data_IF_596325781950
#
_entry.id   IF_596325781950
#
_cell.length_a   1.000
_cell.length_b   1.000
_cell.length_c   1.000
_cell.angle_alpha   90.00
_cell.angle_beta   90.00
_cell.angle_gamma   90.00
#
_symmetry.space_group_name_H-M   'P 1'
#
loop_
_entity.id
_entity.type
_entity.pdbx_description
1 polymer ?
#
# COMPACT_ATOMS: atom_id res chain seq x y z
N UNK A 1 -7.28 35.57 13.13
CA UNK A 1 -8.70 36.13 12.39
C UNK A 1 -9.20 34.37 12.81
N UNK A 2 -9.82 33.77 13.29
CA UNK A 2 -10.57 32.45 13.27
C UNK A 2 -11.84 32.39 12.16
N UNK A 3 -11.63 31.81 11.23
CA UNK A 3 -12.96 31.65 10.43
C UNK A 3 -12.85 29.82 10.93
N UNK A 4 -14.69 30.00 11.47
CA UNK A 4 -15.19 28.24 11.35
C UNK A 4 -16.03 28.49 10.33
N UNK A 5 -16.34 27.38 9.59
CA UNK A 5 -17.61 26.98 8.91
C UNK A 5 -17.56 25.95 8.92
N UNK A 6 -19.08 25.86 9.57
CA UNK A 6 -19.84 24.52 9.63
C UNK A 6 -20.74 24.86 8.30
N UNK A 7 -20.89 23.70 7.57
CA UNK A 7 -22.14 23.83 7.03
C UNK A 7 -22.23 22.49 6.63
N UNK A 8 -23.26 21.92 6.93
CA UNK A 8 -24.13 20.58 6.97
C UNK A 8 -25.50 21.32 5.67
N UNK A 9 -25.13 20.28 4.73
CA UNK A 9 -26.16 20.27 3.95
C UNK A 9 -26.93 18.94 3.75
N UNK A 10 -28.02 18.66 3.80
CA UNK A 10 -28.89 17.56 3.22
C UNK A 10 -29.02 17.38 2.63
N UNK A 11 -28.73 16.32 1.38
CA UNK A 11 -29.24 16.21 0.06
C UNK A 11 -30.11 14.90 0.48
N UNK A 12 -31.31 14.26 -0.30
CA UNK A 12 -32.00 13.24 -0.20
C UNK A 12 -30.88 12.12 -1.05
N UNK A 13 -30.85 11.08 0.14
CA UNK A 13 -30.20 9.81 -0.72
C UNK A 13 -30.75 9.11 -1.43
N UNK A 14 -30.67 9.49 -2.84
CA UNK A 14 -30.59 9.05 -3.96
C UNK A 14 -29.78 7.56 -3.91
N UNK A 15 -30.24 6.63 -3.46
CA UNK A 15 -29.94 4.90 -3.33
C UNK A 15 -29.77 4.94 -4.90
N UNK A 16 -28.16 5.37 -4.98
CA UNK A 16 -27.22 4.76 -6.48
C UNK A 16 -27.40 3.77 -5.93
N UNK A 17 -27.85 2.76 -6.83
CA UNK A 17 -27.30 1.45 -6.65
C UNK A 17 -25.73 1.55 -7.08
N UNK A 18 -25.36 1.67 -6.13
CA UNK A 18 -23.38 0.98 -6.17
C UNK A 18 -23.13 -0.36 -6.12
N UNK A 19 -22.91 -0.95 -7.63
CA UNK A 19 -22.51 -1.99 -8.12
C UNK A 19 -21.04 -1.64 -7.44
N UNK A 20 -20.74 -2.36 -6.53
CA UNK A 20 -19.56 -2.13 -6.04
C UNK A 20 -18.57 -2.73 -6.76
N UNK A 21 -18.25 -2.47 -8.15
CA UNK A 21 -16.77 -3.09 -8.58
C UNK A 21 -15.91 -3.19 -7.59
N UNK A 22 -15.39 -4.14 -6.80
CA UNK A 22 -14.60 -4.34 -5.79
C UNK A 22 -13.16 -3.99 -6.44
N UNK A 23 -12.94 -2.58 -6.05
CA UNK A 23 -11.50 -2.07 -6.35
C UNK A 23 -10.60 -2.76 -6.52
N UNK A 24 -10.23 -2.96 -7.93
CA UNK A 24 -8.66 -4.01 -8.15
C UNK A 24 -7.95 -3.66 -7.69
N UNK A 25 -7.28 -4.01 -6.87
CA UNK A 25 -6.17 -3.66 -5.72
C UNK A 25 -4.77 -4.47 -6.92
N UNK A 26 -3.85 -3.48 -7.17
CA UNK A 26 -3.03 -3.64 -8.15
C UNK A 26 -1.84 -4.55 -7.37
N UNK A 27 -1.27 -5.31 -8.27
CA UNK A 27 0.05 -5.86 -8.34
C UNK A 27 1.21 -5.26 -8.09
N UNK A 28 2.17 -5.01 -7.66
CA UNK A 28 3.18 -3.99 -8.03
C UNK A 28 4.91 -5.34 -7.65
N UNK A 29 5.11 -5.65 -8.72
CA UNK A 29 6.38 -6.72 -8.66
C UNK A 29 7.84 -6.08 -8.31
N UNK A 30 8.24 -6.49 -7.49
CA UNK A 30 9.25 -5.77 -7.18
C UNK A 30 10.58 -7.06 -6.93
N UNK A 31 9.84 -8.24 -7.69
CA UNK A 31 11.50 -9.24 -7.67
C UNK A 31 12.17 -9.34 -8.67
N UNK A 32 12.29 -7.94 -9.74
CA UNK A 32 13.01 -8.02 -9.96
C UNK A 32 14.48 -6.84 -9.84
N UNK A 33 14.16 -5.96 -9.02
CA UNK A 33 14.28 -5.26 -8.36
C UNK A 33 15.67 -5.23 -6.92
N UNK A 34 16.68 -5.00 -7.33
CA UNK A 34 17.66 -4.94 -6.24
C UNK A 34 17.24 -4.31 -4.63
N UNK A 35 17.43 -5.25 -3.62
CA UNK A 35 17.56 -4.67 -1.88
C UNK A 35 18.65 -4.02 -1.93
N UNK A 36 18.62 -2.81 -1.30
CA UNK A 36 19.87 -1.90 -0.97
C UNK A 36 19.76 -1.08 -1.69
N UNK A 37 19.24 -1.15 -3.17
CA UNK A 37 19.11 -0.24 -4.01
C UNK A 37 17.96 0.47 -4.23
N UNK A 38 17.29 -0.27 -4.98
CA UNK A 38 15.52 -0.01 -5.68
C UNK A 38 14.74 0.25 -4.26
N UNK A 39 14.97 -0.68 -3.30
CA UNK A 39 14.04 -0.63 -2.41
C UNK A 39 14.80 -1.55 -1.31
N UNK A 40 14.27 -1.01 0.14
CA UNK A 40 15.21 -1.73 1.87
C UNK A 40 13.40 -2.86 2.30
N UNK A 41 13.72 -3.55 2.44
CA UNK A 41 12.96 -4.47 3.44
C UNK A 41 13.28 -5.03 4.47
N UNK A 42 12.35 -4.82 5.55
CA UNK A 42 12.60 -5.56 7.16
C UNK A 42 11.39 -6.13 7.09
N UNK A 43 11.82 -7.27 7.81
CA UNK A 43 11.12 -8.53 8.21
C UNK A 43 10.69 -8.28 9.88
N UNK A 44 9.51 -8.28 10.10
CA UNK A 44 8.85 -7.67 11.56
C UNK A 44 7.62 -9.09 11.48
N UNK A 45 7.45 -9.28 13.25
CA UNK A 45 6.44 -10.22 13.62
C UNK A 45 6.87 -11.69 12.82
N UNK A 46 7.91 -12.30 13.12
CA UNK A 46 8.48 -13.54 12.53
C UNK A 46 8.38 -14.07 10.90
N UNK A 47 7.96 -12.61 10.13
CA UNK A 47 7.84 -12.54 8.79
C UNK A 47 6.54 -13.03 8.34
N UNK A 48 5.56 -12.67 8.90
CA UNK A 48 4.42 -12.24 8.94
C UNK A 48 3.83 -10.79 8.62
N UNK A 49 4.70 -10.13 8.91
CA UNK A 49 4.48 -8.24 8.63
C UNK A 49 6.12 -8.10 8.18
N UNK A 50 6.13 -7.10 7.39
CA UNK A 50 7.05 -6.17 6.80
C UNK A 50 7.21 -4.83 7.05
N UNK A 51 8.52 -4.07 6.95
CA UNK A 51 8.79 -2.53 6.63
C UNK A 51 9.38 -2.47 5.20
N UNK A 52 8.55 -1.48 4.58
CA UNK A 52 9.64 -1.36 3.28
C UNK A 52 9.49 -0.37 2.79
N UNK A 53 10.58 0.55 2.62
CA UNK A 53 10.74 1.83 1.66
C UNK A 53 11.49 1.45 0.35
N UNK A 54 10.78 2.37 -0.23
CA UNK A 54 11.41 1.95 -1.58
C UNK A 54 10.53 3.39 -2.69
N UNK A 55 11.73 3.18 -3.48
CA UNK A 55 11.44 4.51 -4.58
C UNK A 55 10.49 4.30 -5.60
N UNK A 56 9.80 5.00 -6.36
CA UNK A 56 8.33 5.12 -7.57
C UNK A 56 6.90 5.56 -6.83
N UNK A 57 6.12 5.71 -7.66
CA UNK A 57 4.69 6.59 -7.23
C UNK A 57 3.41 5.47 -7.62
N UNK A 58 2.55 5.79 -7.07
CA UNK A 58 1.04 5.02 -7.33
C UNK A 58 0.84 3.59 -6.54
N UNK A 59 1.37 3.46 -5.15
CA UNK A 59 1.19 1.64 -4.30
C UNK A 59 0.36 2.59 -3.86
N UNK A 60 -0.86 1.99 -3.50
CA UNK A 60 -1.74 2.55 -2.13
C UNK A 60 -1.86 1.64 -1.38
N UNK A 61 -2.59 1.88 -0.35
CA UNK A 61 -3.21 0.77 0.90
C UNK A 61 -3.94 -0.24 0.01
N UNK A 62 -4.14 -1.60 0.33
CA UNK A 62 -4.68 -2.79 -0.06
C UNK A 62 -3.64 -3.08 -1.37
N UNK A 63 -3.07 -2.82 -2.12
CA UNK A 63 -2.56 -3.19 -3.12
C UNK A 63 -1.34 -4.27 -2.85
N UNK A 64 -0.84 -4.79 -3.37
CA UNK A 64 0.30 -5.97 -3.33
C UNK A 64 1.44 -5.62 -3.81
N UNK A 65 2.10 -5.79 -2.98
CA UNK A 65 4.08 -6.22 -3.48
C UNK A 65 3.82 -7.52 -3.41
N UNK A 66 5.01 -7.81 -4.32
CA UNK A 66 5.80 -9.37 -4.61
C UNK A 66 7.24 -9.14 -4.85
N UNK A 67 7.54 -9.79 -3.42
CA UNK A 67 9.46 -9.81 -3.13
C UNK A 67 10.19 -10.97 -4.02
N UNK A 68 11.18 -10.68 -4.03
CA UNK A 68 11.86 -12.03 -3.83
C UNK A 68 12.85 -12.28 -2.76
N UNK A 69 12.72 -13.14 -1.91
CA UNK A 69 13.94 -13.54 -1.21
C UNK A 69 14.57 -14.50 -0.90
N UNK A 70 15.59 -14.64 -1.56
CA UNK A 70 16.22 -15.73 -2.08
C UNK A 70 15.97 -16.32 -3.04
N UNK A 71 15.52 -17.73 -2.99
CA UNK A 71 14.24 -18.82 -4.23
C UNK A 71 12.86 -18.45 -3.80
N UNK A 72 12.48 -17.95 -2.83
CA UNK A 72 11.20 -17.62 -3.00
C UNK A 72 10.79 -16.80 -3.29
N UNK A 73 9.34 -16.41 -3.93
CA UNK A 73 8.39 -15.27 -4.31
C UNK A 73 7.19 -15.27 -3.24
N UNK A 74 7.54 -13.97 -2.69
CA UNK A 74 6.23 -13.76 -1.37
C UNK A 74 5.55 -12.77 -1.74
N UNK A 75 4.25 -12.74 -1.63
CA UNK A 75 3.07 -11.83 -1.52
C UNK A 75 2.84 -10.93 -0.50
N UNK A 76 3.09 -9.70 -0.55
CA UNK A 76 2.86 -8.43 0.73
C UNK A 76 0.89 -8.39 0.40
N UNK A 77 0.04 -7.69 1.10
CA UNK A 77 -0.83 -6.78 0.97
C UNK A 77 0.17 -5.75 1.69
N UNK A 78 -0.01 -4.44 1.00
CA UNK A 78 -0.22 -3.16 1.50
C UNK A 78 -0.82 -2.70 2.62
N UNK A 79 -0.59 -2.85 4.03
CA UNK A 79 -1.47 -2.11 4.84
C UNK A 79 -1.24 -0.64 5.15
N UNK A 80 -0.53 0.04 5.34
CA UNK A 80 -0.42 1.37 5.26
C UNK A 80 1.07 2.00 4.50
N UNK A 81 1.07 3.17 4.24
CA UNK A 81 1.81 3.61 3.13
C UNK A 81 1.92 5.45 3.21
N UNK A 82 2.78 6.01 3.45
CA UNK A 82 3.66 7.30 3.48
C UNK A 82 4.51 8.05 2.29
N UNK A 83 4.39 8.51 1.54
CA UNK A 83 4.90 9.19 0.76
C UNK A 83 5.82 10.94 1.22
N UNK A 84 7.26 10.23 0.79
CA UNK A 84 7.91 11.39 1.52
C UNK A 84 7.77 12.72 0.41
N UNK A 85 8.25 13.42 1.03
CA UNK A 85 7.96 15.20 0.25
C UNK A 85 9.24 15.41 -0.54
N UNK A 86 10.65 14.93 -0.20
CA UNK A 86 11.91 14.96 -0.77
C UNK A 86 12.37 13.74 -0.04
N UNK A 87 12.88 12.98 -1.36
CA UNK A 87 12.70 12.77 -2.69
C UNK A 87 11.03 12.62 -2.84
N UNK A 88 10.62 13.27 -3.74
CA UNK A 88 9.08 13.01 -4.19
C UNK A 88 8.16 11.47 -4.59
N UNK A 89 9.61 10.34 -4.98
CA UNK A 89 9.09 9.90 -5.31
C UNK A 89 9.71 8.34 -4.36
N UNK A 90 9.96 8.65 -3.16
CA UNK A 90 10.49 7.60 -2.17
C UNK A 90 9.00 7.78 -0.89
N UNK A 91 9.13 6.32 -0.85
CA UNK A 91 7.60 6.00 0.20
C UNK A 91 8.26 5.32 1.17
N UNK A 92 7.39 4.85 2.91
CA UNK A 92 7.43 3.66 3.25
C UNK A 92 6.61 3.34 3.86
N UNK A 93 6.19 2.02 3.40
CA UNK A 93 4.63 1.05 3.87
C UNK A 93 5.05 0.11 4.82
N UNK A 94 4.13 -0.21 5.51
CA UNK A 94 3.85 -1.27 6.42
C UNK A 94 3.24 -2.20 6.04
N UNK A 95 3.88 -3.49 5.80
CA UNK A 95 3.07 -5.03 5.18
C UNK A 95 3.08 -5.70 5.35
N UNK A 96 1.39 -6.68 5.39
CA UNK A 96 0.90 -7.62 5.60
C UNK A 96 1.40 -9.09 4.86
N UNK A 97 2.26 -10.21 5.14
CA UNK A 97 2.13 -11.08 4.53
C UNK A 97 0.95 -12.06 4.21
N UNK A 98 0.79 -12.25 2.90
CA UNK A 98 -0.31 -13.08 2.19
C UNK A 98 0.33 -15.03 2.59
N UNK A 99 -0.86 -15.00 3.86
CA UNK A 99 -0.83 -16.59 3.90
C UNK A 99 -1.72 -17.38 2.70
N UNK A 100 -1.60 -17.53 1.99
CA UNK A 100 -2.42 -18.69 1.26
C UNK A 100 -3.20 -19.62 2.05
N UNK A 101 -4.39 -19.89 2.52
CA UNK A 101 -4.70 -21.30 2.85
C UNK A 101 -5.10 -21.97 2.01
N UNK A 102 -3.94 -22.99 2.02
CA UNK A 102 -4.46 -24.07 0.96
C UNK A 102 -5.26 -24.79 1.52
#
# INVERSE_FOLDING_TARGET
MTLSFNFFNWLPLSVMSVNELKPKYKTHNYSKFISGEDYVFEWLNYGLEGRMTGIGQGIQPCDYIILRCGSELLRYQVAEIDYYADPPDMWMASLKKVIDNA
#
